data_IF_713968826557
#
_entry.id   IF_713968826557
#
_cell.length_a   1.000
_cell.length_b   1.000
_cell.length_c   1.000
_cell.angle_alpha   90.00
_cell.angle_beta   90.00
_cell.angle_gamma   90.00
#
_symmetry.space_group_name_H-M   'P 1'
#
loop_
_entity.id
_entity.type
_entity.pdbx_description
1 polymer ?
#
# COMPACT_ATOMS: atom_id res chain seq x y z
N UNK A 1 0.42 19.57 8.98
CA UNK A 1 -0.40 17.88 8.27
C UNK A 1 0.16 17.54 8.40
N UNK A 2 -0.60 16.22 8.76
CA UNK A 2 -0.37 15.14 9.31
C UNK A 2 -0.74 13.83 8.05
N UNK A 3 0.58 13.01 8.55
CA UNK A 3 0.59 11.66 7.11
C UNK A 3 0.88 10.55 8.11
N UNK A 4 -0.24 10.03 8.26
CA UNK A 4 -0.58 8.89 9.07
C UNK A 4 -0.51 7.33 7.79
N UNK A 5 0.40 6.67 8.48
CA UNK A 5 0.91 5.54 7.45
C UNK A 5 1.01 4.43 8.35
N UNK A 6 0.13 3.51 7.98
CA UNK A 6 -0.21 2.16 8.64
C UNK A 6 0.46 1.26 8.68
N UNK A 7 0.87 0.55 9.79
CA UNK A 7 2.05 -0.49 10.04
C UNK A 7 1.36 -1.27 10.46
N UNK A 8 1.05 -2.53 9.72
CA UNK A 8 0.16 -3.78 10.46
C UNK A 8 1.19 -5.23 10.47
N UNK A 9 1.29 -5.97 11.60
CA UNK A 9 2.09 -7.28 11.71
C UNK A 9 2.25 -7.94 9.90
N UNK A 10 3.41 -8.25 9.82
CA UNK A 10 3.72 -8.37 8.07
C UNK A 10 3.83 -7.50 7.28
N UNK A 11 3.99 -6.26 7.32
CA UNK A 11 4.22 -5.27 6.23
C UNK A 11 5.18 -5.38 5.90
N UNK A 12 5.97 -5.14 4.65
CA UNK A 12 6.62 -4.92 3.73
C UNK A 12 7.32 -3.69 4.15
N UNK A 13 8.53 -3.79 4.64
CA UNK A 13 9.08 -2.50 5.14
C UNK A 13 9.65 -1.79 4.24
N UNK A 14 9.95 -1.99 3.37
CA UNK A 14 10.21 -0.66 2.13
C UNK A 14 9.07 0.08 1.50
N UNK A 15 7.86 -0.66 1.42
CA UNK A 15 6.63 0.04 0.90
C UNK A 15 5.84 1.23 1.64
N UNK A 16 6.28 1.61 3.17
CA UNK A 16 6.31 2.84 4.10
C UNK A 16 7.19 3.49 4.18
N UNK A 17 8.36 2.73 4.07
CA UNK A 17 9.85 3.79 4.67
C UNK A 17 10.18 4.68 3.09
N UNK A 18 10.09 4.17 2.17
CA UNK A 18 10.36 4.80 0.70
C UNK A 18 9.08 6.07 0.83
N UNK A 19 7.99 6.06 0.76
CA UNK A 19 7.09 7.30 0.82
C UNK A 19 7.72 7.67 2.06
N UNK A 20 7.49 7.52 3.37
CA UNK A 20 8.06 8.09 4.75
C UNK A 20 9.44 9.39 3.87
N UNK A 21 10.14 8.31 3.79
CA UNK A 21 11.52 9.43 3.69
C UNK A 21 11.37 10.08 2.83
N UNK A 22 10.69 10.68 1.78
CA UNK A 22 10.12 11.51 0.86
C UNK A 22 9.10 12.88 1.93
N UNK A 23 8.17 12.15 2.19
CA UNK A 23 6.82 13.00 2.71
C UNK A 23 7.33 13.50 3.97
N UNK A 24 8.50 13.07 4.76
CA UNK A 24 8.87 13.96 5.98
C UNK A 24 9.57 15.13 6.09
N UNK A 25 9.60 15.04 4.91
CA UNK A 25 10.77 16.63 4.20
C UNK A 25 9.52 17.49 3.73
N UNK A 26 8.48 17.53 4.06
CA UNK A 26 7.56 18.41 3.54
C UNK A 26 7.23 19.20 4.79
N UNK A 27 7.12 20.73 4.44
CA UNK A 27 6.84 22.08 5.61
C UNK A 27 6.09 21.33 6.87
N UNK A 28 5.91 21.70 7.59
CA UNK A 28 5.12 21.43 9.08
C UNK A 28 4.38 20.17 8.91
N UNK A 29 5.24 19.06 8.55
CA UNK A 29 4.18 17.68 8.49
C UNK A 29 5.23 16.80 9.71
N UNK A 30 3.40 15.96 10.43
CA UNK A 30 3.94 15.57 11.25
C UNK A 30 3.54 13.87 10.58
N UNK A 31 4.66 12.86 10.87
CA UNK A 31 4.24 11.57 10.39
C UNK A 31 3.81 10.67 11.58
N UNK A 32 2.79 10.28 11.98
CA UNK A 32 2.39 8.89 12.55
C UNK A 32 2.79 7.79 11.90
N UNK A 33 3.06 6.69 12.33
CA UNK A 33 3.11 5.30 12.34
C UNK A 33 1.73 4.90 13.04
N UNK A 34 0.71 4.04 12.29
CA UNK A 34 -0.44 4.37 13.22
C UNK A 34 -0.89 2.71 12.95
N UNK A 35 -1.50 2.28 13.85
CA UNK A 35 -2.00 0.89 14.48
C UNK A 35 -3.44 0.95 14.80
N UNK A 36 -3.77 -0.25 15.49
CA UNK A 36 -4.53 -0.67 16.58
C UNK A 36 -3.72 0.27 18.39
N UNK A 37 -3.02 -0.56 18.24
CA UNK A 37 -2.50 0.11 19.25
C UNK A 37 -0.47 0.70 19.42
N UNK A 38 -0.23 1.75 20.31
CA UNK A 38 1.16 1.75 20.03
C UNK A 38 1.83 1.08 20.53
N UNK A 39 3.24 0.72 19.99
CA UNK A 39 3.76 -0.35 20.37
C UNK A 39 4.73 -1.05 18.80
N UNK A 40 5.71 -2.06 19.19
CA UNK A 40 6.60 -2.65 18.48
C UNK A 40 5.53 -3.61 17.55
N UNK A 41 6.12 -3.35 15.96
CA UNK A 41 5.25 -4.08 15.02
C UNK A 41 6.46 -5.04 14.09
N UNK A 42 6.16 -6.22 13.57
CA UNK A 42 7.13 -6.95 13.03
C UNK A 42 6.89 -6.67 11.93
N UNK A 43 7.78 -6.64 11.29
CA UNK A 43 7.62 -6.71 9.37
C UNK A 43 8.06 -8.00 8.79
N UNK A 44 7.45 -8.20 7.44
CA UNK A 44 7.49 -9.71 7.17
C UNK A 44 8.61 -10.50 6.88
N UNK A 45 9.77 -10.13 7.53
CA UNK A 45 11.30 -10.40 7.54
C UNK A 45 11.29 -10.76 8.97
N UNK A 46 10.44 -10.92 9.57
CA UNK A 46 10.38 -11.23 11.20
C UNK A 46 11.55 -10.82 12.25
N UNK A 47 12.50 -9.93 11.11
CA UNK A 47 13.59 -9.53 12.13
C UNK A 47 13.45 -8.04 12.46
N UNK A 48 12.59 -7.49 11.19
CA UNK A 48 12.91 -5.96 11.64
C UNK A 48 11.55 -5.46 12.18
N UNK A 49 11.71 -4.37 13.29
CA UNK A 49 10.44 -4.03 14.62
C UNK A 49 10.30 -2.68 14.32
N UNK A 50 9.56 -1.90 13.90
CA UNK A 50 8.93 -0.75 13.83
C UNK A 50 7.58 -0.19 14.90
N UNK A 51 7.98 0.86 16.06
CA UNK A 51 6.98 1.43 16.49
C UNK A 51 5.83 1.55 16.40
N UNK A 52 4.51 1.42 15.53
CA UNK A 52 3.49 2.42 15.88
C UNK A 52 3.64 3.43 16.93
N UNK A 53 3.26 4.73 16.43
CA UNK A 53 3.57 5.59 17.48
C UNK A 53 2.05 6.28 17.88
N UNK A 54 1.34 5.95 17.41
CA UNK A 54 -0.27 5.91 17.69
C UNK A 54 -1.19 5.08 17.44
N UNK A 55 -2.38 5.01 18.18
CA UNK A 55 -3.43 4.41 17.21
C UNK A 55 -4.20 5.17 16.48
N UNK A 56 -5.15 4.56 15.70
CA UNK A 56 -6.67 4.97 15.37
C UNK A 56 -7.12 5.85 15.64
N UNK A 57 -7.41 5.65 16.65
CA UNK A 57 -8.30 6.51 17.50
C UNK A 57 -7.63 8.14 18.37
N UNK A 58 -6.83 8.05 18.38
CA UNK A 58 -5.78 9.29 18.43
C UNK A 58 -5.05 9.69 17.08
N UNK A 59 -5.67 9.42 15.93
CA UNK A 59 -5.39 9.94 14.73
C UNK A 59 -6.59 9.72 13.64
N UNK A 60 -8.09 10.01 13.90
CA UNK A 60 -8.89 10.12 13.61
C UNK A 60 -8.96 10.89 11.98
N UNK A 61 -8.46 11.69 11.83
CA UNK A 61 -8.71 12.75 10.63
C UNK A 61 -7.02 13.37 9.69
N UNK A 62 -6.59 12.45 9.53
CA UNK A 62 -5.01 12.93 9.17
C UNK A 62 -5.07 13.07 7.46
N UNK A 63 -4.39 14.41 7.37
CA UNK A 63 -4.04 14.60 5.80
C UNK A 63 -3.97 13.70 4.72
N UNK A 64 -3.00 12.92 5.11
CA UNK A 64 -2.50 11.93 4.22
C UNK A 64 -2.56 10.36 4.90
N UNK A 65 -3.19 9.57 4.30
CA UNK A 65 -3.30 7.99 5.06
C UNK A 65 -2.33 7.28 3.69
N UNK A 66 -1.23 6.57 4.04
CA UNK A 66 -0.75 5.49 3.55
C UNK A 66 -0.93 4.06 4.40
N UNK A 67 -1.39 3.18 2.66
CA UNK A 67 -1.25 1.89 3.08
C UNK A 67 -0.30 0.98 2.28
N UNK A 68 0.95 0.29 3.06
CA UNK A 68 1.55 -0.30 2.49
C UNK A 68 1.19 -1.83 2.24
N UNK A 69 2.15 -2.23 1.24
CA UNK A 69 1.67 -3.75 0.86
C UNK A 69 2.42 -4.80 1.76
N UNK A 70 2.88 -6.17 2.11
CA UNK A 70 2.79 -6.80 3.31
C UNK A 70 2.19 -8.57 2.22
N UNK A 71 3.39 -9.50 2.96
CA UNK A 71 2.40 -11.44 2.79
C UNK A 71 1.25 -11.31 3.49
N UNK A 72 1.23 -10.36 4.90
CA UNK A 72 -0.11 -10.58 5.36
C UNK A 72 -1.38 -9.40 4.84
N UNK A 73 -1.23 -8.86 3.96
CA UNK A 73 -2.18 -8.05 3.58
C UNK A 73 -3.49 -8.76 3.04
N UNK A 74 -3.91 -9.92 3.11
CA UNK A 74 -5.39 -10.25 2.76
C UNK A 74 -5.65 -10.50 4.08
N UNK A 75 -4.91 -10.91 5.04
CA UNK A 75 -5.38 -10.99 6.66
C UNK A 75 -5.77 -10.01 6.99
N UNK A 76 -5.34 -8.70 7.06
CA UNK A 76 -5.66 -7.43 7.45
C UNK A 76 -6.69 -6.68 6.21
N UNK A 77 -6.81 -7.30 5.20
CA UNK A 77 -7.98 -6.86 4.20
C UNK A 77 -9.36 -7.15 4.79
N UNK A 78 -9.07 -7.88 5.83
CA UNK A 78 -10.50 -8.63 6.82
C UNK A 78 -10.69 -7.91 8.27
N UNK A 79 -9.74 -6.62 8.24
CA UNK A 79 -9.92 -6.17 9.45
C UNK A 79 -10.61 -4.91 9.37
N UNK A 80 -12.18 -5.27 10.36
CA UNK A 80 -13.23 -4.43 10.28
C UNK A 80 -12.94 -2.99 11.09
N UNK A 81 -11.62 -3.10 11.64
CA UNK A 81 -11.32 -1.60 12.74
C UNK A 81 -10.59 -0.90 11.16
N UNK A 82 -9.43 -1.75 11.24
CA UNK A 82 -9.25 -0.63 10.05
C UNK A 82 -9.90 -0.54 8.57
N UNK A 83 -10.86 -0.99 7.92
CA UNK A 83 -11.54 -0.86 6.96
C UNK A 83 -12.80 -0.07 7.71
N UNK A 84 -13.18 0.25 8.66
CA UNK A 84 -13.83 1.18 9.11
C UNK A 84 -13.14 2.63 9.21
N UNK A 85 -11.97 2.50 10.39
CA UNK A 85 -11.07 3.86 10.32
C UNK A 85 -10.50 4.50 8.82
N UNK A 86 -10.33 3.33 7.76
CA UNK A 86 -9.92 3.84 6.18
C UNK A 86 -11.32 4.33 5.99
N UNK A 87 -12.53 4.29 6.04
CA UNK A 87 -13.88 4.36 5.48
C UNK A 87 -13.90 6.03 6.02
N UNK A 88 -13.94 6.29 7.08
CA UNK A 88 -13.65 7.58 8.12
C UNK A 88 -13.19 8.29 7.73
N UNK A 89 -11.41 8.04 8.15
CA UNK A 89 -10.60 9.38 7.39
C UNK A 89 -10.84 9.65 6.22
N UNK A 90 -10.88 8.91 5.19
CA UNK A 90 -10.84 9.25 4.13
C UNK A 90 -11.49 10.08 3.97
N UNK A 91 -12.50 10.48 4.28
CA UNK A 91 -13.65 11.25 4.01
C UNK A 91 -13.13 13.27 4.01
N UNK A 92 -12.32 13.16 5.13
CA UNK A 92 -11.38 14.22 5.40
C UNK A 92 -10.19 14.18 4.59
N UNK A 93 -9.03 13.41 4.43
CA UNK A 93 -8.24 13.15 3.09
C UNK A 93 -8.23 14.46 2.49
N UNK A 94 -6.63 14.84 2.06
CA UNK A 94 -6.51 15.19 0.71
C UNK A 94 -5.61 14.29 0.09
N UNK A 95 -5.15 12.90 0.53
CA UNK A 95 -4.92 12.19 -0.34
C UNK A 95 -4.98 10.58 0.54
N UNK A 96 -5.47 9.56 0.22
CA UNK A 96 -5.35 8.29 0.33
C UNK A 96 -4.54 7.81 -0.99
N UNK A 97 -3.42 6.95 -0.21
CA UNK A 97 -2.31 5.88 -1.02
C UNK A 97 -2.22 4.75 -0.77
N UNK A 98 -1.54 3.84 -1.62
CA UNK A 98 -1.21 3.11 -1.13
C UNK A 98 -0.27 2.46 -2.02
N UNK A 99 0.88 1.84 -1.54
CA UNK A 99 2.10 0.56 -2.27
C UNK A 99 1.85 -0.64 -2.42
N UNK A 100 2.14 -1.57 -3.89
CA UNK A 100 2.68 -2.69 -3.33
C UNK A 100 0.95 -3.19 -3.38
N UNK A 101 0.93 -4.15 -2.56
CA UNK A 101 -0.22 -5.20 -2.15
C UNK A 101 -1.48 -4.20 -1.47
N UNK A 102 -0.73 -2.99 -0.67
CA UNK A 102 -1.93 -2.27 0.34
C UNK A 102 -2.91 -1.96 -0.47
N UNK A 103 -2.98 -1.94 -1.97
CA UNK A 103 -4.42 -1.49 -2.90
C UNK A 103 -5.51 -2.87 -2.47
N UNK A 104 -5.05 -3.71 -2.04
CA UNK A 104 -6.46 -4.83 -1.87
C UNK A 104 -6.81 -4.48 -0.77
N UNK A 105 -6.54 -3.91 0.71
CA UNK A 105 -6.84 -3.24 1.35
C UNK A 105 -7.70 -2.29 1.36
N UNK A 106 -7.66 -1.03 0.48
CA UNK A 106 -8.24 -0.22 0.29
C UNK A 106 -9.31 -0.49 -1.10
N UNK A 107 -9.34 -1.70 -1.45
CA UNK A 107 -10.06 -2.97 -2.55
C UNK A 107 -11.27 -2.97 -1.59
N UNK A 108 -10.71 -3.73 -0.72
CA UNK A 108 -11.45 -4.09 0.67
C UNK A 108 -12.22 -3.36 1.15
N UNK A 109 -11.94 -2.24 1.86
CA UNK A 109 -13.12 -1.13 2.23
C UNK A 109 -13.80 -0.46 0.97
N UNK A 110 -13.68 -0.43 0.31
CA UNK A 110 -14.83 -0.62 -0.79
C UNK A 110 -14.00 0.92 -1.95
N UNK A 111 -12.93 1.35 -0.98
CA UNK A 111 -12.53 2.75 -1.45
C UNK A 111 -12.11 2.67 -2.88
N UNK A 112 -12.17 1.45 -3.68
CA UNK A 112 -11.35 1.55 -5.02
C UNK A 112 -12.89 0.57 -5.89
N UNK A 113 -14.03 0.66 -5.47
CA UNK A 113 -15.31 0.36 -6.05
C UNK A 113 -15.45 0.69 -7.33
N UNK A 114 -15.63 0.30 -8.61
CA UNK A 114 -15.82 1.42 -10.00
C UNK A 114 -14.75 1.78 -10.48
N UNK A 115 -13.23 1.42 -9.81
CA UNK A 115 -11.97 2.76 -10.08
C UNK A 115 -11.03 1.96 -10.63
N UNK A 116 -10.17 2.22 -11.25
CA UNK A 116 -8.81 2.02 -11.91
C UNK A 116 -7.57 1.99 -11.01
N UNK A 117 -6.93 0.88 -10.57
CA UNK A 117 -6.40 0.71 -9.93
C UNK A 117 -4.99 -0.19 -10.06
N UNK A 118 -3.57 0.00 -9.54
CA UNK A 118 -2.21 -0.96 -9.67
C UNK A 118 -2.48 -1.79 -8.28
N UNK A 119 -1.36 -2.51 -8.03
CA UNK A 119 -0.74 -3.27 -6.83
C UNK A 119 0.83 -4.05 -7.31
N UNK A 120 0.93 -4.75 -6.49
CA UNK A 120 2.27 -5.78 -6.70
C UNK A 120 1.87 -6.53 -7.89
N UNK A 121 2.64 -7.11 -9.09
CA UNK A 121 2.32 -7.59 -9.85
C UNK A 121 1.49 -8.76 -9.10
N UNK A 122 1.85 -9.82 -8.61
CA UNK A 122 1.55 -11.08 -8.30
C UNK A 122 0.10 -10.49 -7.26
N UNK A 123 -0.23 -8.99 -7.25
CA UNK A 123 -1.80 -9.05 -6.43
C UNK A 123 -3.15 -8.32 -7.12
N UNK A 124 -2.21 -7.59 -8.40
CA UNK A 124 -3.20 -6.80 -9.35
C UNK A 124 -4.27 -7.40 -9.32
N UNK A 125 -4.25 -8.75 -9.88
CA UNK A 125 -5.66 -8.96 -10.84
C UNK A 125 -6.48 -9.31 -9.58
N UNK A 126 -6.41 -9.30 -7.93
CA UNK A 126 -6.87 -9.81 -7.48
C UNK A 126 -8.37 -8.80 -6.53
N UNK A 127 -7.81 -7.43 -7.42
CA UNK A 127 -8.41 -6.01 -7.18
C UNK A 127 -9.77 -6.35 -7.60
N UNK A 128 -9.91 -6.89 -9.09
CA UNK A 128 -11.22 -7.10 -9.25
C UNK A 128 -12.23 -7.94 -8.92
N UNK A 129 -11.87 -8.43 -7.50
CA UNK A 129 -13.07 -9.23 -6.67
C UNK A 129 -13.67 -8.34 -6.10
N UNK A 130 -12.53 -6.89 -5.73
CA UNK A 130 -13.63 -5.79 -4.98
C UNK A 130 -14.04 -4.67 -6.12
N UNK A 131 -14.58 -5.03 -7.45
CA UNK A 131 -15.15 -4.19 -8.66
C UNK A 131 -14.35 -3.23 -8.95
N UNK A 132 -12.53 -3.95 -9.07
CA UNK A 132 -11.80 -2.36 -9.59
C UNK A 132 -11.05 -3.01 -10.91
N UNK A 133 -11.12 -2.01 -11.47
CA UNK A 133 -9.79 -2.06 -13.02
C UNK A 133 -8.76 -2.36 -12.53
N UNK A 134 -7.85 -3.40 -12.76
CA UNK A 134 -6.51 -3.22 -12.76
C UNK A 134 -5.88 -2.97 -13.80
N UNK A 135 -4.75 -2.46 -13.54
CA UNK A 135 -3.83 -1.08 -14.33
C UNK A 135 -3.01 -2.08 -13.91
N UNK A 136 -1.95 -2.56 -15.00
CA UNK A 136 -0.29 -3.19 -14.82
C UNK A 136 0.50 -2.40 -15.36
N UNK A 137 0.62 -1.63 -16.25
CA UNK A 137 1.63 -0.98 -16.89
C UNK A 137 1.86 -0.03 -16.61
N UNK A 138 0.92 0.80 -15.71
CA UNK A 138 1.47 2.05 -15.05
C UNK A 138 2.22 1.66 -13.47
N UNK A 139 3.20 2.77 -13.19
CA UNK A 139 3.73 2.06 -11.46
C UNK A 139 2.89 3.21 -10.78
N UNK A 140 2.31 4.34 -10.69
CA UNK A 140 1.40 5.07 -9.97
C UNK A 140 0.16 5.60 -10.95
N UNK A 141 -1.10 5.56 -10.20
CA UNK A 141 -2.37 5.23 -10.76
C UNK A 141 -3.32 5.97 -10.09
N UNK A 142 -3.09 7.14 -10.37
CA UNK A 142 -4.73 8.24 -9.38
C UNK A 142 -5.55 7.68 -9.58
N UNK A 143 -6.42 6.84 -8.93
CA UNK A 143 -7.42 5.97 -8.66
C UNK A 143 -8.90 7.12 -9.04
N UNK A 144 -8.88 8.22 -8.05
CA UNK A 144 -9.75 9.30 -7.89
C UNK A 144 -9.12 10.27 -7.43
N UNK A 145 -10.10 11.56 -7.40
CA UNK A 145 -9.22 12.98 -6.95
C UNK A 145 -8.49 13.06 -5.77
N UNK A 146 -8.92 11.66 -4.97
CA UNK A 146 -8.05 11.74 -3.55
C UNK A 146 -7.38 9.96 -3.43
N UNK A 147 -7.63 9.50 -4.32
CA UNK A 147 -7.26 8.47 -4.17
C UNK A 147 -6.05 8.27 -5.37
N UNK A 148 -4.94 7.20 -5.35
CA UNK A 148 -3.90 6.95 -5.65
C UNK A 148 -3.07 5.79 -4.93
N UNK A 149 -2.85 4.67 -6.35
CA UNK A 149 -2.28 3.39 -6.17
C UNK A 149 -1.18 3.48 -6.77
N UNK A 150 -0.02 2.80 -6.28
CA UNK A 150 1.66 2.50 -6.81
C UNK A 150 1.60 0.94 -6.41
N UNK A 151 2.48 0.54 -7.77
CA UNK A 151 3.12 -0.44 -7.35
C UNK A 151 4.15 -1.32 -6.52
N UNK A 152 4.87 -2.31 -6.79
CA UNK A 152 5.25 -3.44 -5.92
C UNK A 152 6.59 -2.15 -5.37
N UNK A 153 6.86 -2.24 -3.97
CA UNK A 153 8.28 -2.09 -2.54
C UNK A 153 8.35 -1.26 -3.24
N UNK A 154 9.43 -0.83 -4.39
CA UNK A 154 10.15 0.29 -4.41
C UNK A 154 9.87 1.16 -5.26
N UNK A 155 8.14 1.18 -5.62
CA UNK A 155 7.59 2.00 -5.98
C UNK A 155 7.13 3.30 -5.34
N UNK A 156 7.27 2.85 -3.90
CA UNK A 156 6.80 4.07 -2.64
C UNK A 156 7.83 5.25 -2.78
N UNK A 157 9.22 5.17 -2.93
CA UNK A 157 9.86 5.83 -3.03
C UNK A 157 9.39 7.15 -4.48
N UNK A 158 9.09 6.49 -5.36
CA UNK A 158 8.33 7.64 -6.16
C UNK A 158 7.17 8.25 -6.26
N UNK A 159 6.17 7.29 -5.58
CA UNK A 159 4.83 7.54 -4.70
C UNK A 159 4.97 8.73 -3.98
N UNK A 160 6.23 8.63 -2.99
CA UNK A 160 6.29 9.67 -1.80
C UNK A 160 6.67 10.98 -2.76
N UNK A 161 7.80 10.89 -3.63
CA UNK A 161 7.94 12.06 -4.55
C UNK A 161 6.64 13.10 -5.51
N UNK A 162 5.96 11.79 -6.01
CA UNK A 162 4.92 12.52 -6.49
C UNK A 162 4.07 13.24 -5.90
N UNK A 163 3.59 12.68 -4.24
CA UNK A 163 2.69 13.13 -3.36
C UNK A 163 3.63 14.50 -2.91
N UNK A 164 4.87 14.65 -3.11
CA UNK A 164 5.40 15.80 -2.02
C UNK A 164 5.49 16.69 -3.70
N UNK A 165 5.69 16.50 -4.91
CA UNK A 165 4.87 17.63 -5.72
C UNK A 165 3.82 17.71 -6.21
N UNK A 166 2.99 17.46 -5.56
CA UNK A 166 1.13 17.04 -5.32
C UNK A 166 0.82 18.51 -4.44
N UNK A 167 1.62 18.56 -3.04
CA UNK A 167 1.27 18.89 -1.84
C UNK A 167 2.55 20.33 -1.73
N UNK A 168 3.78 20.46 -2.24
CA UNK A 168 4.45 21.01 -1.90
C UNK A 168 5.44 21.84 -3.43
N UNK A 169 4.95 21.47 -4.25
CA UNK A 169 5.03 21.91 -5.63
C UNK A 169 6.62 21.25 -6.62
N UNK A 170 6.47 21.07 -7.71
CA UNK A 170 7.06 20.35 -8.26
C UNK A 170 9.01 20.63 -7.54
N UNK A 171 9.29 22.16 -7.41
CA UNK A 171 10.79 22.88 -7.11
C UNK A 171 11.27 21.85 -5.37
N UNK A 172 10.24 21.86 -4.80
CA UNK A 172 10.22 21.08 -3.74
C UNK A 172 9.97 19.61 -3.75
N UNK A 173 9.53 19.08 -3.94
CA UNK A 173 9.86 18.11 -4.82
C UNK A 173 10.94 17.14 -5.59
N UNK A 174 11.57 17.86 -6.46
CA UNK A 174 13.30 18.08 -6.81
C UNK A 174 14.46 18.22 -5.47
N UNK A 175 13.92 19.51 -5.09
CA UNK A 175 14.88 19.63 -3.84
C UNK A 175 14.88 18.28 -2.69
N UNK A 176 13.74 17.80 -2.42
CA UNK A 176 13.79 16.25 -1.81
C UNK A 176 14.45 15.42 -2.37
N UNK A 177 14.07 15.12 -3.82
CA UNK A 177 14.87 14.20 -4.49
C UNK A 177 16.36 14.45 -4.35
N UNK A 178 16.69 15.71 -4.51
CA UNK A 178 18.19 15.80 -4.42
C UNK A 178 18.95 15.63 -3.13
N UNK A 179 18.21 16.24 -1.86
CA UNK A 179 18.03 15.69 -1.03
C UNK A 179 18.68 14.09 -0.55
N UNK A 180 17.46 13.36 -1.13
CA UNK A 180 17.88 11.95 -0.93
C UNK A 180 18.74 11.44 -1.75
N UNK A 181 19.65 12.19 -2.83
CA UNK A 181 20.18 11.84 -3.88
C UNK A 181 19.75 10.38 -4.61
N UNK A 182 18.72 10.24 -4.75
CA UNK A 182 17.54 9.39 -5.81
C UNK A 182 17.34 9.78 -7.42
N UNK A 183 18.95 8.98 -7.62
CA UNK A 183 18.97 8.71 -8.70
C UNK A 183 19.37 7.20 -9.11
N UNK A 184 18.24 6.85 -9.47
CA UNK A 184 18.35 5.03 -9.28
C UNK A 184 19.21 4.21 -10.52
N UNK A 185 20.16 3.45 -10.41
CA UNK A 185 20.88 3.17 -11.34
C UNK A 185 20.60 1.61 -10.85
N UNK A 186 19.70 0.68 -11.43
CA UNK A 186 19.69 -0.61 -11.61
C UNK A 186 20.36 -1.44 -12.44
N UNK A 187 21.32 -2.56 -11.80
CA UNK A 187 22.26 -2.98 -12.77
C UNK A 187 21.18 -4.43 -12.96
N UNK A 188 19.88 -4.49 -12.98
CA UNK A 188 19.32 -5.42 -13.95
C UNK A 188 18.04 -4.99 -14.42
N UNK A 189 17.69 -5.03 -16.14
CA UNK A 189 16.37 -4.60 -16.31
C UNK A 189 15.39 -5.63 -15.86
N UNK A 190 14.92 -6.28 -14.77
CA UNK A 190 13.90 -7.02 -14.43
C UNK A 190 12.66 -6.66 -13.62
N UNK A 191 12.80 -5.63 -12.88
CA UNK A 191 12.22 -5.29 -12.00
C UNK A 191 10.18 -4.61 -12.06
N UNK A 192 10.21 -5.25 -13.89
CA UNK A 192 8.64 -5.13 -14.14
C UNK A 192 8.42 -6.48 -15.12
N UNK A 193 7.02 -7.47 -14.78
CA UNK A 193 6.80 -8.75 -15.68
C UNK A 193 6.94 -8.63 -17.26
N UNK A 194 6.83 -7.17 -18.20
CA UNK A 194 7.10 -6.86 -19.59
C UNK A 194 8.76 -7.02 -20.41
N UNK A 195 9.49 -7.31 -18.83
CA UNK A 195 11.33 -6.77 -18.99
C UNK A 195 11.63 -8.22 -18.84
N UNK A 196 10.88 -8.50 -17.52
CA UNK A 196 11.80 -10.27 -17.08
C UNK A 196 11.54 -11.29 -17.96
N UNK A 197 12.52 -12.25 -18.18
CA UNK A 197 12.63 -13.28 -18.58
C UNK A 197 10.96 -14.25 -18.12
N UNK A 198 11.30 -15.03 -18.85
CA UNK A 198 10.11 -16.04 -17.98
C UNK A 198 10.68 -16.93 -17.09
N UNK A 199 11.96 -17.28 -17.34
CA UNK A 199 12.82 -17.94 -16.20
C UNK A 199 13.48 -17.13 -14.96
N UNK A 200 13.14 -16.06 -14.99
CA UNK A 200 13.44 -14.43 -13.78
C UNK A 200 12.35 -15.33 -13.59
N UNK A 201 10.50 -14.56 -13.84
CA UNK A 201 9.52 -14.55 -13.36
C UNK A 201 9.17 -16.13 -13.27
N UNK A 202 9.29 -17.30 -13.54
CA UNK A 202 9.07 -18.56 -12.86
C UNK A 202 10.08 -18.57 -11.56
N UNK A 203 11.40 -18.01 -11.26
CA UNK A 203 12.12 -17.91 -10.19
C UNK A 203 11.74 -16.70 -9.02
N UNK A 204 10.90 -15.89 -9.75
CA UNK A 204 10.68 -15.08 -8.68
C UNK A 204 9.08 -15.71 -7.77
N UNK A 205 8.62 -16.14 -8.92
CA UNK A 205 7.56 -16.52 -8.31
C UNK A 205 7.47 -17.43 -6.99
N UNK A 206 9.21 -18.40 -6.98
CA UNK A 206 8.83 -19.38 -6.37
C UNK A 206 9.79 -18.99 -5.45
N UNK A 207 10.53 -17.77 -5.30
CA UNK A 207 10.79 -17.54 -4.18
C UNK A 207 9.73 -16.78 -3.18
N UNK A 208 8.37 -16.06 -4.04
CA UNK A 208 7.69 -15.86 -2.92
C UNK A 208 6.54 -16.49 -2.61
N UNK A 209 6.96 -17.87 -3.07
CA UNK A 209 5.85 -18.88 -2.70
C UNK A 209 5.47 -19.61 -1.57
N UNK A 210 6.97 -19.18 -0.99
CA UNK A 210 7.40 -19.65 0.68
C UNK A 210 6.67 -19.09 1.40
N UNK A 211 6.44 -17.70 1.67
CA UNK A 211 5.48 -16.71 1.94
C UNK A 211 3.67 -16.88 1.42
N UNK A 212 3.55 -17.16 0.10
CA UNK A 212 2.22 -17.59 0.25
C UNK A 212 1.63 -18.43 0.46
N UNK A 213 2.45 -19.39 0.46
CA UNK A 213 2.13 -21.02 1.19
C UNK A 213 1.62 -20.88 2.33
N UNK A 214 2.00 -20.32 2.97
CA UNK A 214 1.65 -20.31 4.22
C UNK A 214 0.72 -20.59 4.88
N UNK A 215 0.00 -21.59 5.92
CA UNK A 215 -1.14 -21.58 6.29
C UNK A 215 -2.26 -20.62 6.32
N UNK A 216 -1.47 -19.32 6.91
CA UNK A 216 -2.27 -18.50 7.62
C UNK A 216 -2.65 -17.35 6.20
N UNK A 217 -1.82 -17.43 5.64
CA UNK A 217 -2.23 -16.97 4.21
C UNK A 217 -3.07 -17.59 3.32
N UNK A 218 -2.80 -18.69 3.21
CA UNK A 218 -3.94 -19.60 2.21
C UNK A 218 -5.46 -19.10 2.95
N UNK A 219 -5.32 -19.28 4.29
CA UNK A 219 -6.67 -19.02 4.82
C UNK A 219 -7.12 -18.00 5.02
N UNK A 220 -6.69 -16.89 4.37
CA UNK A 220 -7.08 -15.27 4.83
C UNK A 220 -7.36 -15.23 3.27
N UNK A 221 -6.81 -15.81 1.22
CA UNK A 221 -7.14 -15.60 1.09
C UNK A 221 -8.44 -16.28 0.68
N UNK A 222 -8.76 -17.95 0.96
CA UNK A 222 -9.89 -18.18 0.60
C UNK A 222 -10.70 -17.57 1.43
N UNK A 223 -10.82 -17.22 2.62
CA UNK A 223 -11.72 -16.16 3.61
C UNK A 223 -11.97 -14.82 2.68
N UNK A 224 -10.81 -14.07 2.65
CA UNK A 224 -11.23 -12.77 2.05
C UNK A 224 -12.36 -13.28 0.76
N UNK A 225 -12.13 -14.45 -0.68
CA UNK A 225 -12.76 -14.27 -1.41
C UNK A 225 -14.14 -14.58 -1.24
N UNK A 226 -14.44 -15.77 -0.44
CA UNK A 226 -15.76 -16.11 0.38
C UNK A 226 -16.81 -14.76 0.56
N UNK A 227 -15.57 -13.70 2.00
CA UNK A 227 -16.55 -12.81 2.36
C UNK A 227 -17.11 -11.75 1.20
N UNK A 228 -16.21 -11.42 -0.02
CA UNK A 228 -16.27 -11.12 -1.06
C UNK A 228 -17.29 -11.70 -2.32
N UNK A 229 -17.62 -13.20 -2.48
CA UNK A 229 -18.82 -14.01 -3.11
C UNK A 229 -20.45 -13.69 -2.17
N UNK A 230 -19.91 -13.57 -0.88
CA UNK A 230 -21.49 -13.79 0.17
C UNK A 230 -21.76 -11.84 0.05
N UNK A 231 -20.88 -10.70 0.28
CA UNK A 231 -21.84 -9.65 -0.12
C UNK A 231 -22.08 -9.13 -1.95
N UNK A 232 -21.73 -9.94 -2.59
CA UNK A 232 -21.97 -9.62 -3.95
C UNK A 232 -23.11 -10.34 -4.01
N UNK A 233 -23.21 -11.86 -3.40
CA UNK A 233 -24.76 -11.94 -3.62
C UNK A 233 -25.95 -11.89 -2.51
N UNK A 234 -25.78 -10.85 -1.61
CA UNK A 234 -26.24 -9.93 -0.48
C UNK A 234 -26.78 -9.12 -1.38
N UNK A 235 -25.95 -8.03 -1.91
CA UNK A 235 -25.85 -7.07 -2.66
C UNK A 235 -27.02 -7.06 -3.97
N UNK A 236 -27.21 -8.18 -4.16
CA UNK A 236 -28.14 -8.48 -5.37
C UNK A 236 -29.71 -8.69 -5.13
N UNK A 237 -29.96 -9.17 -3.93
CA UNK A 237 -31.36 -8.91 -3.27
C UNK A 237 -31.62 -7.48 -2.70
#
# INVERSE_FOLDING_TARGET
MQVAIVLYPGFTALDFIGPYESLRWLPDTEVRFVWHEPGPIVADSAVLLVGATHSFDETPSPDIILIPGGFSTLEHARDEKLLEWLRRAHETTTWTASVCSGSVILGASGLLKGKRATSHWAAVQLLRTFGVEPVTDERIVQSADRIVTCAGVSAGIDLGLWLAAQIGGEDKAKAIQLSMEYDPQPPFDSGHMSKASAATKASATALMSRELLKPTALKATTALLWDQAVKKVRSRR
#
